data_IF_734357321675
#
_entry.id   IF_734357321675
#
_cell.length_a   1.000
_cell.length_b   1.000
_cell.length_c   1.000
_cell.angle_alpha   90.00
_cell.angle_beta   90.00
_cell.angle_gamma   90.00
#
_symmetry.space_group_name_H-M   'P 1'
#
loop_
_entity.id
_entity.type
_entity.pdbx_description
1 polymer ?
#
# COMPACT_ATOMS: atom_id res chain seq x y z
N UNK A 1 -24.01 -16.25 -10.70
CA UNK A 1 -22.81 -16.61 -10.17
C UNK A 1 -21.33 -16.34 -10.51
N UNK A 2 -21.25 -15.00 -10.34
CA UNK A 2 -20.10 -14.59 -10.93
C UNK A 2 -19.33 -13.22 -10.67
N UNK A 3 -19.60 -12.65 -9.78
CA UNK A 3 -19.41 -11.41 -9.07
C UNK A 3 -18.56 -11.94 -8.04
N UNK A 4 -18.54 -13.11 -7.60
CA UNK A 4 -17.34 -13.45 -6.13
C UNK A 4 -15.97 -13.72 -6.94
N UNK A 5 -15.74 -13.44 -7.91
CA UNK A 5 -14.15 -13.57 -8.24
C UNK A 5 -13.61 -12.40 -9.01
N UNK A 6 -14.76 -11.28 -9.26
CA UNK A 6 -13.64 -9.82 -9.52
C UNK A 6 -13.27 -9.27 -7.86
N UNK A 7 -14.89 -9.53 -7.09
CA UNK A 7 -13.92 -8.91 -5.79
C UNK A 7 -13.25 -9.95 -5.49
N UNK A 8 -13.04 -10.57 -5.31
CA UNK A 8 -11.52 -11.51 -4.77
C UNK A 8 -10.50 -11.38 -5.67
N UNK A 9 -10.28 -10.98 -6.62
CA UNK A 9 -9.05 -11.13 -7.58
C UNK A 9 -8.22 -9.37 -7.27
N UNK A 10 -9.51 -8.28 -7.07
CA UNK A 10 -9.01 -7.13 -6.79
C UNK A 10 -8.55 -6.83 -5.49
N UNK A 11 -9.24 -7.48 -4.63
CA UNK A 11 -8.75 -7.17 -3.16
C UNK A 11 -7.64 -8.55 -2.57
N UNK A 12 -7.27 -9.67 -3.34
CA UNK A 12 -6.43 -9.89 -3.20
C UNK A 12 -4.82 -9.42 -4.21
N UNK A 13 -4.83 -8.91 -5.27
CA UNK A 13 -3.87 -8.28 -5.45
C UNK A 13 -3.51 -6.67 -5.14
N UNK A 14 -4.52 -6.17 -4.30
CA UNK A 14 -4.17 -5.15 -3.19
C UNK A 14 -3.22 -4.73 -2.26
N UNK A 15 -2.89 -5.94 -1.47
CA UNK A 15 -1.87 -5.37 -0.73
C UNK A 15 -0.46 -5.93 -1.16
N UNK A 16 -0.21 -6.17 -2.28
CA UNK A 16 1.03 -6.78 -2.83
C UNK A 16 1.22 -5.25 -3.65
N UNK A 17 0.58 -4.74 -4.02
CA UNK A 17 0.95 -3.52 -4.54
C UNK A 17 0.91 -2.53 -3.83
N UNK A 18 -0.28 -2.28 -3.00
CA UNK A 18 0.13 -1.35 -1.40
C UNK A 18 2.25 -1.50 -1.25
N UNK A 19 2.04 -2.78 -0.80
CA UNK A 19 3.30 -3.36 -0.34
C UNK A 19 4.65 -2.62 -1.03
N UNK A 20 4.57 -3.14 -3.05
CA UNK A 20 5.86 -2.30 -3.83
C UNK A 20 5.33 -1.01 -3.40
N UNK A 21 4.22 -0.61 -3.80
CA UNK A 21 4.22 1.12 -3.23
C UNK A 21 4.85 1.53 -2.27
N UNK A 22 5.18 1.18 -0.95
CA UNK A 22 5.78 1.34 0.16
C UNK A 22 7.17 1.54 0.19
N UNK A 23 7.58 0.17 -0.78
CA UNK A 23 9.26 -0.34 -0.90
C UNK A 23 9.64 1.17 -2.02
N UNK A 24 8.80 1.15 -3.15
CA UNK A 24 9.13 2.18 -4.10
C UNK A 24 9.36 3.54 -2.97
N UNK A 25 8.50 3.74 -2.89
CA UNK A 25 8.00 5.32 -2.37
C UNK A 25 9.30 5.54 -1.27
N UNK A 26 9.89 4.52 -0.46
CA UNK A 26 10.89 4.47 0.65
C UNK A 26 12.00 3.96 0.13
N UNK A 27 11.99 3.52 -1.08
CA UNK A 27 13.51 3.30 -2.00
C UNK A 27 14.19 4.90 -2.39
N UNK A 28 13.01 5.94 -3.10
CA UNK A 28 13.40 7.19 -4.20
C UNK A 28 13.04 8.30 -3.10
N UNK A 29 12.45 8.05 -1.78
CA UNK A 29 12.49 9.58 -1.39
C UNK A 29 13.54 9.22 0.06
N UNK A 30 14.03 8.53 0.38
CA UNK A 30 15.52 8.09 1.00
C UNK A 30 14.94 8.68 2.75
N UNK A 31 14.26 8.17 3.16
CA UNK A 31 13.90 8.84 4.71
C UNK A 31 13.54 10.32 5.26
N UNK A 32 13.30 11.18 3.99
CA UNK A 32 12.99 12.13 4.18
C UNK A 32 11.57 12.92 4.65
N UNK A 33 11.13 13.36 5.23
CA UNK A 33 9.58 13.80 5.40
C UNK A 33 8.63 13.89 5.00
N UNK A 34 9.21 14.26 3.56
CA UNK A 34 8.13 14.16 2.37
C UNK A 34 7.95 12.82 1.91
N UNK A 35 8.83 11.71 2.21
CA UNK A 35 8.43 10.64 1.91
C UNK A 35 7.00 9.86 2.62
N UNK A 36 6.91 10.40 4.00
CA UNK A 36 6.02 10.09 4.23
C UNK A 36 4.02 10.77 4.21
N UNK A 37 4.67 11.86 3.73
CA UNK A 37 3.35 12.93 2.72
C UNK A 37 2.76 12.21 1.73
N UNK A 38 4.11 11.56 0.71
CA UNK A 38 3.70 11.43 -0.45
C UNK A 38 3.41 9.73 -0.51
N UNK A 39 3.75 8.74 0.93
CA UNK A 39 3.37 7.85 1.05
C UNK A 39 1.77 7.92 1.55
N UNK A 40 1.49 8.75 2.26
CA UNK A 40 -0.06 8.88 2.77
C UNK A 40 -1.06 9.31 1.93
N UNK A 41 0.04 9.88 0.82
CA UNK A 41 -1.60 11.14 -0.60
C UNK A 41 -1.35 9.68 -1.61
N UNK A 42 -0.76 9.35 -1.72
CA UNK A 42 -0.36 7.40 -2.58
C UNK A 42 -1.67 6.64 -2.01
N UNK A 43 -1.35 6.06 -0.40
CA UNK A 43 -2.47 5.30 0.35
C UNK A 43 -3.73 6.07 -0.13
N UNK A 44 -4.01 7.08 -0.08
CA UNK A 44 -5.63 7.57 0.18
C UNK A 44 -5.92 7.74 -1.86
N UNK A 45 -5.06 8.24 -2.44
CA UNK A 45 -5.46 8.28 -3.93
C UNK A 45 -5.85 6.49 -4.35
N UNK A 46 -4.91 5.82 -3.93
CA UNK A 46 -5.62 4.10 -4.46
C UNK A 46 -6.43 3.96 -3.50
N UNK A 47 -7.15 3.87 -2.60
CA UNK A 47 -8.17 3.93 -1.64
C UNK A 47 -9.26 4.42 -2.09
N UNK A 48 -8.55 5.31 -2.64
CA UNK A 48 -10.18 6.01 -3.56
C UNK A 48 -10.49 5.51 -4.92
N UNK A 49 -9.30 5.30 -5.53
CA UNK A 49 -9.48 4.25 -7.01
C UNK A 49 -10.19 2.83 -6.85
N UNK A 50 -9.64 2.13 -5.90
CA UNK A 50 -10.32 0.66 -5.18
C UNK A 50 -11.99 0.96 -5.03
N UNK A 51 -12.09 2.02 -3.87
CA UNK A 51 -13.68 2.40 -3.75
C UNK A 51 -14.29 2.71 -5.28
N UNK A 52 -14.11 3.66 -6.02
CA UNK A 52 -14.29 3.95 -7.21
C UNK A 52 -14.94 2.74 -8.18
N UNK A 53 -13.58 1.91 -8.33
CA UNK A 53 -13.43 0.61 -9.08
C UNK A 53 -14.35 -0.46 -8.61
N UNK A 54 -14.25 -1.02 -7.20
CA UNK A 54 -15.00 -1.49 -6.81
C UNK A 54 -17.12 -1.45 -6.02
N UNK A 55 -16.85 -0.17 -6.66
CA UNK A 55 -18.58 0.75 -6.12
C UNK A 55 -18.70 0.37 -4.84
N UNK A 56 -17.91 0.68 -4.05
CA UNK A 56 -17.66 0.03 -2.53
C UNK A 56 -18.47 1.48 -1.71
N UNK A 57 -19.59 1.28 -1.01
CA UNK A 57 -19.62 2.75 -0.34
C UNK A 57 -19.04 2.86 1.16
N UNK A 58 -18.64 4.45 1.11
CA UNK A 58 -17.93 4.55 2.20
C UNK A 58 -18.79 4.78 3.34
N UNK A 59 -20.08 5.06 3.69
CA UNK A 59 -20.84 4.72 4.43
C UNK A 59 -20.33 3.60 5.50
N UNK A 60 -20.02 2.30 4.91
CA UNK A 60 -19.70 1.20 5.44
C UNK A 60 -18.31 1.09 6.22
N UNK A 61 -18.18 0.45 7.36
CA UNK A 61 -16.71 0.44 8.25
C UNK A 61 -16.49 -1.01 7.62
N UNK A 62 -16.52 -1.57 6.71
CA UNK A 62 -15.79 -2.59 5.82
C UNK A 62 -15.48 -1.96 4.90
N UNK A 63 -15.23 -0.63 4.57
CA UNK A 63 -14.72 0.08 3.48
C UNK A 63 -13.75 0.87 4.17
N UNK A 64 -13.97 1.11 5.59
CA UNK A 64 -12.71 1.49 6.51
C UNK A 64 -11.76 0.62 6.84
N UNK A 65 -12.29 -0.62 7.02
CA UNK A 65 -11.66 -1.85 7.36
C UNK A 65 -10.53 -1.82 5.94
N UNK A 66 -10.79 -2.20 5.04
CA UNK A 66 -10.06 -2.05 3.77
C UNK A 66 -8.48 -1.03 3.58
N UNK A 67 -8.82 0.35 4.25
CA UNK A 67 -7.84 1.42 3.82
C UNK A 67 -7.23 1.19 5.27
N UNK A 68 -7.53 0.61 6.46
CA UNK A 68 -6.83 0.44 7.17
C UNK A 68 -5.52 -0.77 7.23
N UNK A 69 -6.29 -2.06 6.31
CA UNK A 69 -5.41 -2.60 6.15
C UNK A 69 -4.60 -2.16 5.32
N UNK A 70 -4.85 -1.08 3.95
CA UNK A 70 -3.88 -0.59 2.89
C UNK A 70 -2.67 0.06 3.64
N UNK A 71 -2.91 0.66 4.54
CA UNK A 71 -2.17 1.63 5.09
C UNK A 71 -0.81 0.61 5.73
N UNK A 72 -1.07 -0.56 6.72
CA UNK A 72 -0.49 -1.06 7.67
C UNK A 72 0.51 -1.87 6.62
N UNK A 73 -0.39 -2.43 4.79
CA UNK A 73 1.17 -3.36 3.97
C UNK A 73 1.47 -2.13 3.50
N UNK A 74 1.20 -1.01 3.30
CA UNK A 74 2.17 -0.02 3.02
C UNK A 74 3.41 0.10 3.89
N UNK A 75 2.51 0.39 5.17
CA UNK A 75 3.94 0.42 6.48
C UNK A 75 4.96 -0.32 6.56
N UNK A 76 4.64 -1.96 6.31
CA UNK A 76 4.96 -3.23 6.27
C UNK A 76 6.31 -2.92 5.13
N UNK A 77 5.59 -2.63 3.50
CA UNK A 77 6.57 -2.16 2.58
C UNK A 77 7.84 -1.44 2.20
N UNK A 78 7.02 -0.39 3.70
CA UNK A 78 8.48 0.60 3.96
C UNK A 78 9.37 0.26 5.13
N UNK A 79 8.99 -0.37 5.81
CA UNK A 79 10.36 -0.93 6.74
C UNK A 79 11.12 -1.93 5.95
N UNK A 80 10.21 -3.14 4.98
CA UNK A 80 11.01 -3.73 4.36
C UNK A 80 12.19 -3.68 3.33
N UNK A 81 11.39 -1.96 2.75
CA UNK A 81 12.72 -1.19 1.94
C UNK A 81 13.38 -0.95 2.94
N UNK A 82 13.51 -0.43 4.38
CA UNK A 82 14.12 0.50 4.77
C UNK A 82 15.35 -0.69 5.48
N UNK A 83 15.34 -2.13 5.34
CA UNK A 83 15.74 -3.13 6.19
C UNK A 83 16.24 -4.05 4.86
N UNK A 84 16.02 -4.16 3.64
CA UNK A 84 16.97 -4.03 2.51
C UNK A 84 18.31 -3.26 2.38
N UNK A 85 18.34 -2.17 2.54
CA UNK A 85 19.13 -0.98 2.18
C UNK A 85 20.47 -1.51 3.30
N UNK A 86 19.47 -1.27 4.76
CA UNK A 86 20.60 -1.77 5.70
C UNK A 86 21.58 -3.13 5.55
N UNK A 87 21.02 -3.81 4.97
CA UNK A 87 21.80 -5.01 4.74
C UNK A 87 22.25 -5.06 3.47
N UNK A 88 21.79 -4.72 2.27
CA UNK A 88 22.71 -4.20 1.06
C UNK A 88 23.58 -2.97 1.57
N UNK A 89 24.19 -2.33 1.88
CA UNK A 89 25.04 -1.62 2.22
C UNK A 89 26.35 -2.49 3.51
N UNK A 90 25.61 -3.74 4.19
CA UNK A 90 26.65 -4.31 5.07
C UNK A 90 26.92 -5.72 4.29
N UNK A 91 26.83 -6.13 2.89
CA UNK A 91 27.43 -6.68 1.90
C UNK A 91 28.55 -5.87 1.69
N UNK A 92 28.58 -4.81 1.02
CA UNK A 92 29.45 -4.34 0.54
C UNK A 92 30.56 -3.32 1.36
N UNK A 93 30.44 -3.48 2.52
CA UNK A 93 31.61 -3.11 3.30
C UNK A 93 32.56 -4.85 4.23
#
# INVERSE_FOLDING_TARGET
MTTMNQFALLTFFNPVITLLLGFIISNIFGRKKIQWIIGIAVAVLFFFLVVMINDLNLSTGQTWAYFALYVITMVIGTVVAITTRKYRYKSDA
#
